data_IF_832249706437
#
_entry.id   IF_832249706437
#
_cell.length_a   1.000
_cell.length_b   1.000
_cell.length_c   1.000
_cell.angle_alpha   90.00
_cell.angle_beta   90.00
_cell.angle_gamma   90.00
#
_symmetry.space_group_name_H-M   'P 1'
#
loop_
_entity.id
_entity.type
_entity.pdbx_description
1 polymer ?
#
# COMPACT_ATOMS: atom_id res chain seq x y z
N UNK A 1 8.99 -26.99 50.40
CA UNK A 1 8.16 -26.37 50.64
C UNK A 1 7.26 -27.48 49.13
N UNK A 2 6.69 -28.04 48.98
CA UNK A 2 5.28 -28.49 49.27
C UNK A 2 3.78 -27.28 48.85
N UNK A 3 3.37 -27.70 47.96
CA UNK A 3 2.81 -28.41 47.42
C UNK A 3 1.76 -28.07 45.95
N UNK A 4 1.17 -29.66 45.28
CA UNK A 4 0.30 -29.52 44.16
C UNK A 4 -0.92 -29.19 45.02
N UNK A 5 -2.15 -28.65 44.00
CA UNK A 5 -3.57 -29.50 43.99
C UNK A 5 -4.74 -27.88 43.81
N UNK A 6 -5.62 -28.08 42.64
CA UNK A 6 -6.67 -28.54 42.76
C UNK A 6 -7.83 -27.55 43.57
N UNK A 7 -9.30 -27.79 43.02
CA UNK A 7 -9.75 -27.79 41.29
C UNK A 7 -10.90 -26.71 41.46
N UNK A 8 -11.76 -26.76 40.30
CA UNK A 8 -12.86 -25.48 39.84
C UNK A 8 -14.18 -25.95 40.92
N UNK A 9 -15.15 -25.19 40.79
CA UNK A 9 -16.55 -25.34 40.52
C UNK A 9 -17.33 -24.02 40.66
N UNK A 10 -18.37 -23.73 39.57
CA UNK A 10 -19.42 -23.59 39.47
C UNK A 10 -20.51 -22.97 39.86
N UNK A 11 -22.04 -22.72 39.68
CA UNK A 11 -23.33 -22.20 40.25
C UNK A 11 -23.24 -21.10 39.34
N UNK A 12 -24.09 -20.80 38.51
CA UNK A 12 -25.35 -21.02 37.68
C UNK A 12 -27.06 -21.16 38.49
N UNK A 13 -27.19 -20.12 38.19
CA UNK A 13 -28.78 -19.64 38.63
C UNK A 13 -29.58 -18.25 38.56
N UNK A 14 -30.44 -17.73 37.68
CA UNK A 14 -31.72 -18.36 36.88
C UNK A 14 -32.51 -17.59 36.17
N UNK A 15 -32.93 -17.43 34.88
CA UNK A 15 -33.69 -16.72 34.29
C UNK A 15 -35.22 -17.10 34.51
N UNK A 16 -36.22 -16.13 34.73
CA UNK A 16 -36.78 -16.14 33.01
C UNK A 16 -37.49 -14.64 32.34
N UNK A 17 -38.27 -14.54 31.58
CA UNK A 17 -38.26 -15.07 30.22
C UNK A 17 -39.05 -14.03 29.65
N UNK A 18 -39.37 -14.14 28.13
CA UNK A 18 -40.32 -13.85 27.24
C UNK A 18 -40.14 -13.30 25.72
N UNK A 19 -39.68 -14.48 24.47
CA UNK A 19 -40.62 -15.03 23.63
C UNK A 19 -41.79 -13.98 23.11
N UNK A 20 -42.00 -13.70 21.91
CA UNK A 20 -42.12 -14.88 20.90
C UNK A 20 -41.68 -14.10 19.36
N UNK A 21 -40.99 -15.51 18.87
CA UNK A 21 -41.52 -15.88 17.60
C UNK A 21 -41.81 -15.07 16.38
N UNK A 22 -41.55 -15.73 15.10
CA UNK A 22 -42.63 -15.30 14.12
C UNK A 22 -41.58 -15.67 12.78
N UNK A 23 -41.40 -16.57 11.97
CA UNK A 23 -40.97 -17.35 11.29
C UNK A 23 -42.38 -17.81 9.91
N UNK A 24 -42.05 -16.88 8.94
CA UNK A 24 -42.83 -17.53 7.57
C UNK A 24 -41.90 -17.53 6.11
N UNK A 25 -41.66 -18.68 6.00
CA UNK A 25 -40.52 -18.97 4.37
C UNK A 25 -41.89 -18.70 3.25
N UNK A 26 -41.50 -18.37 2.01
CA UNK A 26 -42.46 -18.36 0.78
C UNK A 26 -41.58 -18.07 -0.40
N UNK A 27 -41.68 -19.66 -1.12
CA UNK A 27 -40.38 -19.86 -2.04
C UNK A 27 -41.23 -18.55 -3.73
N UNK A 28 -39.87 -18.03 -4.49
CA UNK A 28 -40.73 -18.52 -5.89
C UNK A 28 -39.77 -19.01 -6.93
N UNK A 29 -40.03 -19.18 -7.70
CA UNK A 29 -38.50 -19.26 -8.61
C UNK A 29 -39.06 -18.32 -10.38
N UNK A 30 -38.26 -17.91 -11.21
CA UNK A 30 -38.25 -17.74 -12.73
C UNK A 30 -36.87 -17.18 -12.95
N UNK A 31 -37.16 -17.26 -14.76
CA UNK A 31 -36.02 -17.74 -15.42
C UNK A 31 -35.76 -16.75 -16.52
N UNK A 32 -34.32 -16.85 -16.85
CA UNK A 32 -34.46 -16.72 -18.31
C UNK A 32 -34.21 -15.21 -19.05
N UNK A 33 -33.31 -14.06 -19.02
CA UNK A 33 -32.42 -14.19 -20.45
C UNK A 33 -32.10 -12.84 -20.34
N UNK A 34 -31.13 -12.64 -21.36
CA UNK A 34 -30.50 -11.83 -22.37
C UNK A 34 -29.62 -10.52 -21.79
N UNK A 35 -28.34 -10.62 -22.30
CA UNK A 35 -27.23 -9.62 -22.50
C UNK A 35 -28.30 -8.09 -23.40
N UNK A 36 -27.38 -7.40 -23.66
CA UNK A 36 -25.62 -7.19 -23.20
C UNK A 36 -24.92 -5.37 -23.09
N UNK A 37 -24.04 -5.69 -22.61
CA UNK A 37 -23.10 -4.49 -22.54
C UNK A 37 -23.36 -2.80 -22.42
N UNK A 38 -22.68 -2.60 -21.30
CA UNK A 38 -22.02 -0.86 -21.58
C UNK A 38 -20.81 -0.83 -20.82
N UNK A 39 -19.70 -0.21 -21.73
CA UNK A 39 -18.48 0.19 -20.80
C UNK A 39 -18.54 1.56 -20.12
N UNK A 40 -18.45 2.27 -19.13
CA UNK A 40 -17.42 3.28 -19.36
C UNK A 40 -16.51 3.85 -19.72
N UNK A 41 -16.03 4.53 -20.43
CA UNK A 41 -14.74 5.06 -20.70
C UNK A 41 -14.64 6.34 -19.70
N UNK A 42 -13.31 6.38 -19.31
CA UNK A 42 -12.50 7.78 -18.84
C UNK A 42 -13.07 9.13 -18.69
N UNK A 43 -12.64 9.82 -17.61
CA UNK A 43 -12.46 11.12 -17.18
C UNK A 43 -13.53 11.93 -16.65
N UNK A 44 -13.08 11.90 -15.52
CA UNK A 44 -13.67 13.06 -14.75
C UNK A 44 -12.58 13.66 -13.16
N UNK A 45 -11.94 14.45 -12.97
CA UNK A 45 -11.15 15.07 -11.97
C UNK A 45 -12.22 15.53 -10.81
N UNK A 46 -12.44 14.80 -9.68
CA UNK A 46 -13.26 15.34 -8.24
C UNK A 46 -12.37 14.53 -7.05
N UNK A 47 -12.72 14.80 -5.94
CA UNK A 47 -12.12 14.49 -4.80
C UNK A 47 -12.11 13.75 -3.66
N UNK A 48 -11.65 12.38 -4.39
CA UNK A 48 -11.35 11.21 -3.58
C UNK A 48 -11.50 11.08 -1.65
N UNK A 49 -11.40 12.25 -1.21
CA UNK A 49 -11.50 12.11 0.49
C UNK A 49 -12.61 11.23 0.97
N UNK A 50 -11.95 10.04 1.00
CA UNK A 50 -12.69 8.69 1.79
C UNK A 50 -11.63 7.85 1.83
N UNK A 51 -11.34 7.57 2.92
CA UNK A 51 -9.66 6.50 2.62
C UNK A 51 -9.50 5.48 1.93
N UNK A 52 -8.89 5.92 1.07
CA UNK A 52 -8.68 4.86 -0.05
C UNK A 52 -7.33 3.93 0.18
N UNK A 53 -7.85 2.90 0.56
CA UNK A 53 -6.89 2.05 0.57
C UNK A 53 -6.46 1.05 -0.79
N UNK A 54 -5.45 0.87 -0.56
CA UNK A 54 -4.22 0.17 -1.66
C UNK A 54 -3.66 0.67 -2.26
N UNK A 55 -3.41 0.71 -3.52
CA UNK A 55 -2.37 1.25 -4.24
C UNK A 55 -2.75 2.85 -4.56
N UNK A 56 -3.91 3.10 -5.01
CA UNK A 56 -4.26 4.48 -5.05
C UNK A 56 -3.76 5.36 -3.98
N UNK A 57 -4.54 5.02 -2.25
CA UNK A 57 -4.47 5.55 -1.67
C UNK A 57 -2.88 5.49 -1.04
N UNK A 58 -1.77 4.78 -1.29
CA UNK A 58 -0.41 4.87 -1.03
C UNK A 58 -0.02 5.99 -2.39
N UNK A 59 -0.05 6.30 -3.34
CA UNK A 59 -0.38 6.91 -4.30
C UNK A 59 -0.66 8.51 -3.75
N UNK A 60 -1.73 8.64 -3.30
CA UNK A 60 -2.24 9.80 -2.82
C UNK A 60 -1.63 10.40 -1.30
N UNK A 61 -1.34 9.51 -0.36
CA UNK A 61 -0.70 9.81 0.80
C UNK A 61 1.01 10.34 0.29
N UNK A 62 1.61 9.52 -0.61
CA UNK A 62 3.04 9.82 -1.25
C UNK A 62 2.79 10.70 -1.54
N UNK A 63 1.81 11.60 -2.31
CA UNK A 63 1.84 12.51 -3.18
C UNK A 63 1.47 14.15 -2.19
N UNK A 64 0.95 13.39 -1.02
CA UNK A 64 0.28 14.92 -0.01
C UNK A 64 1.89 15.92 0.24
N UNK A 65 3.21 14.51 0.52
CA UNK A 65 4.58 15.69 0.66
C UNK A 65 5.58 15.68 -0.22
N UNK A 66 4.68 15.42 -1.62
CA UNK A 66 6.33 16.62 -2.46
C UNK A 66 6.42 17.82 -2.02
N UNK A 67 7.32 17.91 -2.51
CA UNK A 67 8.45 19.21 -1.83
C UNK A 67 8.33 19.33 -0.32
N UNK A 68 8.03 18.51 0.34
CA UNK A 68 8.11 18.63 1.95
C UNK A 68 8.99 17.68 2.75
N UNK A 69 9.59 16.81 2.24
CA UNK A 69 10.52 16.00 2.27
C UNK A 69 11.91 16.38 2.40
N UNK A 70 12.51 16.54 3.42
CA UNK A 70 14.60 16.78 3.34
C UNK A 70 15.16 16.10 2.93
N UNK A 71 14.47 14.93 2.91
CA UNK A 71 15.41 13.72 2.21
C UNK A 71 16.20 13.24 4.06
N UNK A 72 16.67 12.05 3.82
CA UNK A 72 17.34 11.51 4.97
C UNK A 72 17.78 10.10 4.64
N UNK A 73 19.24 10.03 3.90
CA UNK A 73 19.89 8.52 4.31
C UNK A 73 19.59 8.05 5.22
N UNK A 74 18.66 6.33 4.92
CA UNK A 74 18.66 5.60 6.30
C UNK A 74 17.20 6.43 7.55
N UNK A 75 16.79 7.20 6.56
CA UNK A 75 15.35 7.71 7.52
C UNK A 75 14.38 7.08 7.27
N UNK A 76 13.36 7.80 7.88
CA UNK A 76 11.91 6.80 7.88
C UNK A 76 11.88 5.44 8.86
N UNK A 77 12.70 5.32 9.09
CA UNK A 77 13.11 4.30 10.26
C UNK A 77 12.63 4.30 11.73
N UNK A 78 11.95 5.45 12.06
CA UNK A 78 11.91 6.25 13.64
C UNK A 78 10.78 7.09 13.41
N UNK A 79 9.77 6.91 14.41
CA UNK A 79 8.46 7.67 14.06
C UNK A 79 9.27 8.69 14.49
N UNK A 80 10.01 9.40 14.61
CA UNK A 80 10.39 11.04 14.74
C UNK A 80 10.96 11.42 13.17
N UNK A 81 11.25 10.11 12.62
CA UNK A 81 12.06 10.78 11.37
C UNK A 81 10.45 10.48 10.04
N UNK A 82 9.53 9.90 10.27
CA UNK A 82 7.96 9.64 9.59
C UNK A 82 7.61 11.27 10.33
N UNK A 83 7.24 11.60 11.34
CA UNK A 83 7.37 12.98 11.83
C UNK A 83 7.22 13.84 11.29
N UNK A 84 8.99 13.72 10.80
CA UNK A 84 9.62 14.69 10.70
C UNK A 84 9.87 14.69 8.62
N UNK A 85 9.24 13.61 8.26
CA UNK A 85 8.90 13.58 6.94
C UNK A 85 10.46 13.47 6.15
N UNK A 86 11.28 12.95 7.09
CA UNK A 86 12.65 12.38 6.98
C UNK A 86 12.62 11.21 6.27
N UNK A 87 12.54 10.38 4.91
CA UNK A 87 12.52 9.58 4.49
C UNK A 87 13.89 9.05 3.61
N UNK A 88 14.45 7.78 3.36
CA UNK A 88 14.59 7.85 2.08
C UNK A 88 13.50 7.05 0.83
N UNK A 89 13.99 6.58 -0.08
CA UNK A 89 13.55 5.97 -1.36
C UNK A 89 12.60 4.96 -0.73
N UNK A 90 13.17 4.29 -0.41
CA UNK A 90 12.78 2.58 -0.30
C UNK A 90 12.05 2.74 1.76
N UNK A 91 12.13 3.39 2.57
CA UNK A 91 11.11 3.67 3.54
C UNK A 91 10.27 4.80 3.53
N UNK A 92 10.48 5.78 2.37
CA UNK A 92 8.87 6.50 1.96
C UNK A 92 7.96 5.80 1.29
N UNK A 93 8.67 4.66 0.23
CA UNK A 93 7.74 3.68 -0.94
C UNK A 93 6.62 2.98 0.30
N UNK A 94 7.76 2.21 1.47
CA UNK A 94 7.24 1.55 2.58
C UNK A 94 5.75 2.67 3.41
N UNK A 95 6.17 3.66 3.60
CA UNK A 95 5.00 4.54 4.40
C UNK A 95 4.24 4.73 3.63
N UNK A 96 4.21 5.25 2.48
CA UNK A 96 3.22 5.42 1.69
C UNK A 96 2.32 3.92 1.29
N UNK A 97 2.78 2.37 1.26
CA UNK A 97 2.52 1.61 0.65
C UNK A 97 1.49 1.38 2.42
N UNK A 98 2.31 1.85 3.24
CA UNK A 98 1.78 1.09 4.79
C UNK A 98 0.83 1.78 5.33
N UNK A 99 0.47 3.21 4.72
CA UNK A 99 -0.43 4.21 5.11
C UNK A 99 -1.91 3.57 4.34
N UNK A 100 -1.63 3.01 3.61
CA UNK A 100 -3.07 2.20 2.57
C UNK A 100 -3.33 1.09 2.92
N UNK A 101 -2.77 0.65 3.67
CA UNK A 101 -2.90 -0.74 4.48
C UNK A 101 -1.97 -1.94 3.68
N UNK A 102 -0.79 -1.40 2.76
CA UNK A 102 -0.18 -2.64 2.23
C UNK A 102 1.26 -2.75 3.09
N UNK A 103 0.92 -3.73 3.59
CA UNK A 103 2.46 -4.42 4.04
C UNK A 103 4.15 -4.80 3.23
N UNK A 104 4.89 -4.10 3.47
CA UNK A 104 5.92 -3.82 2.72
C UNK A 104 6.88 -4.37 3.38
N UNK A 105 6.60 -4.69 4.45
CA UNK A 105 7.98 -5.23 5.98
C UNK A 105 7.92 -4.61 6.80
N UNK A 106 8.55 -4.48 8.05
CA UNK A 106 8.77 -3.81 9.35
C UNK A 106 9.71 -2.35 8.96
N UNK A 107 8.98 -1.63 9.90
CA UNK A 107 9.62 0.14 9.59
C UNK A 107 11.44 0.11 9.81
N UNK A 108 11.62 -0.80 10.71
CA UNK A 108 13.45 -0.27 10.84
C UNK A 108 14.18 -1.29 9.94
N UNK A 109 13.42 -2.19 9.07
CA UNK A 109 14.15 -2.98 8.43
C UNK A 109 13.90 -3.07 6.79
N UNK A 110 13.09 -2.56 6.42
CA UNK A 110 12.79 -2.15 5.20
C UNK A 110 13.91 -1.37 3.90
N UNK A 111 14.66 -2.15 3.11
CA UNK A 111 15.65 -1.44 2.26
C UNK A 111 15.32 -1.73 0.82
N UNK A 112 15.67 -0.93 -0.40
CA UNK A 112 15.54 -1.64 -1.70
C UNK A 112 15.69 -2.95 -1.96
N UNK A 113 16.78 -3.44 -1.12
CA UNK A 113 16.98 -5.49 -1.22
C UNK A 113 15.97 -5.67 -0.72
N UNK A 114 15.17 -5.32 0.11
CA UNK A 114 14.00 -6.01 0.81
C UNK A 114 12.95 -6.03 -0.10
N UNK A 115 12.80 -5.16 -1.02
CA UNK A 115 11.74 -4.42 -1.70
C UNK A 115 11.88 -4.98 -3.27
N UNK A 116 12.56 -5.90 -3.45
CA UNK A 116 12.92 -6.62 -4.94
C UNK A 116 12.34 -7.75 -4.69
N UNK A 117 11.94 -8.29 -3.49
CA UNK A 117 11.06 -9.70 -3.18
C UNK A 117 10.05 -9.45 -3.00
N UNK A 118 9.01 -8.55 -3.19
CA UNK A 118 7.40 -8.15 -2.50
C UNK A 118 7.05 -8.01 -3.81
N UNK A 119 7.09 -8.24 -4.89
CA UNK A 119 6.17 -8.40 -5.94
C UNK A 119 6.67 -9.34 -7.05
N UNK A 120 5.86 -9.58 -8.45
CA UNK A 120 6.60 -10.22 -9.15
C UNK A 120 6.95 -9.82 -10.40
N UNK A 121 8.17 -9.84 -10.89
CA UNK A 121 8.89 -9.16 -11.84
C UNK A 121 7.97 -8.96 -13.51
N UNK A 122 7.72 -7.26 -13.80
CA UNK A 122 7.07 -7.38 -14.86
C UNK A 122 7.88 -6.74 -15.56
N UNK A 123 7.48 -6.44 -16.83
CA UNK A 123 8.45 -5.94 -18.91
C UNK A 123 8.30 -4.54 -18.13
N UNK A 124 8.75 -3.92 -18.79
CA UNK A 124 8.63 -2.45 -18.94
C UNK A 124 7.81 -1.95 -19.46
N UNK A 125 7.16 -2.68 -20.45
CA UNK A 125 6.11 -2.77 -21.45
C UNK A 125 4.75 -3.22 -20.36
N UNK A 126 4.83 -3.56 -19.58
CA UNK A 126 3.42 -3.80 -19.11
C UNK A 126 3.54 -3.11 -17.49
N UNK A 127 4.60 -2.49 -17.30
CA UNK A 127 4.20 -1.75 -15.73
C UNK A 127 2.97 -1.25 -15.58
N UNK A 128 2.25 -1.19 -14.76
CA UNK A 128 1.02 -0.93 -13.90
C UNK A 128 1.53 0.35 -12.88
N UNK A 129 0.29 1.53 -13.06
CA UNK A 129 0.70 2.24 -11.83
C UNK A 129 0.17 2.01 -10.54
N UNK A 130 1.12 1.75 -9.68
CA UNK A 130 1.27 1.20 -8.18
C UNK A 130 2.59 0.22 -7.97
N UNK A 131 3.09 -0.19 -9.49
CA UNK A 131 4.13 -1.25 -9.70
C UNK A 131 5.34 -0.54 -8.71
N UNK A 132 6.24 -1.41 -8.03
CA UNK A 132 7.43 -0.65 -7.94
C UNK A 132 8.67 -0.92 -8.58
N UNK A 133 9.12 0.48 -9.31
CA UNK A 133 10.48 0.95 -10.30
C UNK A 133 11.56 0.54 -9.26
N UNK A 134 12.18 0.22 -9.79
CA UNK A 134 13.94 0.37 -9.27
C UNK A 134 15.23 0.62 -10.68
N UNK A 135 16.11 1.64 -10.08
CA UNK A 135 17.30 1.86 -10.43
C UNK A 135 18.85 1.77 -10.42
N UNK A 136 19.31 1.50 -10.96
CA UNK A 136 20.78 1.07 -10.57
C UNK A 136 21.69 2.31 -10.42
N UNK A 137 21.22 3.20 -9.35
CA UNK A 137 22.08 4.29 -9.17
C UNK A 137 23.25 4.26 -8.04
N UNK A 138 23.54 4.10 -6.73
CA UNK A 138 24.77 3.50 -6.63
C UNK A 138 24.95 2.51 -6.20
N UNK A 139 24.26 1.57 -6.58
CA UNK A 139 24.27 0.54 -6.47
C UNK A 139 23.37 -0.55 -7.71
N UNK A 140 23.52 -1.73 -7.81
CA UNK A 140 22.62 -2.23 -8.22
C UNK A 140 20.83 -2.08 -7.50
N UNK A 141 19.57 -1.92 -7.99
CA UNK A 141 18.72 -1.53 -7.34
C UNK A 141 18.82 -0.61 -6.16
N UNK A 142 19.39 0.19 -6.31
CA UNK A 142 19.99 1.24 -5.33
C UNK A 142 18.74 2.15 -5.16
N UNK A 143 17.71 2.47 -6.30
CA UNK A 143 17.09 3.23 -5.83
C UNK A 143 15.46 3.05 -6.22
N UNK A 144 14.22 3.49 -5.80
CA UNK A 144 13.06 2.36 -6.11
C UNK A 144 12.05 4.20 -5.70
N UNK A 145 11.14 3.74 -6.71
CA UNK A 145 9.85 4.46 -6.46
C UNK A 145 8.43 4.17 -6.47
N UNK A 146 7.39 4.14 -6.96
CA UNK A 146 5.95 4.22 -6.93
C UNK A 146 5.98 4.41 -8.91
N UNK A 147 5.65 3.24 -9.73
CA UNK A 147 5.19 4.17 -10.75
C UNK A 147 3.54 4.38 -10.42
N UNK A 148 3.54 5.29 -11.56
CA UNK A 148 2.12 6.57 -11.28
C UNK A 148 1.45 5.99 -13.29
N UNK A 149 2.15 6.04 -13.97
CA UNK A 149 1.61 5.18 -15.46
C UNK A 149 2.13 6.53 -16.00
N UNK A 150 2.11 6.77 -17.57
CA UNK A 150 2.67 7.69 -18.36
C UNK A 150 4.18 7.57 -18.53
N UNK A 151 5.10 7.01 -18.15
CA UNK A 151 6.28 7.01 -17.93
C UNK A 151 7.01 8.08 -16.47
N UNK A 152 5.98 8.16 -15.63
CA UNK A 152 6.61 8.84 -14.36
C UNK A 152 6.21 8.17 -12.99
N UNK A 153 7.06 8.45 -12.02
CA UNK A 153 7.02 7.72 -10.81
C UNK A 153 7.49 9.01 -9.70
N UNK A 154 7.10 8.03 -8.33
CA UNK A 154 6.81 8.83 -7.16
C UNK A 154 8.25 8.73 -6.20
N UNK A 155 8.73 8.74 -5.65
CA UNK A 155 9.99 8.47 -4.77
C UNK A 155 10.74 9.77 -4.33
N UNK A 156 11.01 9.30 -3.35
CA UNK A 156 12.06 10.65 -2.54
C UNK A 156 13.55 10.00 -2.91
N UNK A 157 14.16 11.36 -2.79
CA UNK A 157 15.54 11.62 -3.44
C UNK A 157 16.22 12.10 -2.91
N UNK A 158 18.02 12.70 -3.07
CA UNK A 158 18.99 13.29 -2.04
C UNK A 158 18.81 14.95 -2.96
N UNK A 159 18.04 14.66 -4.51
CA UNK A 159 18.06 16.15 -4.52
C UNK A 159 17.17 17.13 -4.33
N UNK A 160 15.64 16.54 -4.47
CA UNK A 160 14.44 17.13 -4.68
C UNK A 160 13.28 16.44 -3.20
N UNK A 161 13.69 15.97 -2.13
CA UNK A 161 13.20 15.11 -1.26
C UNK A 161 11.94 14.12 -1.82
N UNK A 162 10.81 13.79 -1.71
CA UNK A 162 9.47 13.46 -2.11
C UNK A 162 9.66 14.33 -3.46
N UNK A 163 9.18 13.50 -4.65
CA UNK A 163 9.11 14.66 -5.73
C UNK A 163 8.21 13.51 -6.86
N UNK A 164 7.52 13.97 -8.06
CA UNK A 164 7.57 12.96 -9.06
C UNK A 164 8.58 13.57 -10.24
N UNK A 165 9.11 12.39 -10.78
CA UNK A 165 10.37 12.07 -11.85
C UNK A 165 9.91 11.67 -12.82
N UNK A 166 10.58 11.75 -14.14
CA UNK A 166 9.85 10.97 -15.54
C UNK A 166 11.08 9.97 -15.56
N UNK A 167 10.66 9.17 -16.15
CA UNK A 167 11.73 7.57 -16.73
C UNK A 167 12.03 7.80 -17.74
N UNK A 168 11.10 9.23 -18.36
CA UNK A 168 11.63 9.28 -19.98
C UNK A 168 12.71 10.53 -19.92
N UNK A 169 13.22 10.61 -18.75
CA UNK A 169 14.44 11.63 -18.36
C UNK A 169 15.47 10.99 -19.00
N UNK A 170 16.50 11.35 -19.38
CA UNK A 170 17.82 10.76 -19.52
C UNK A 170 18.71 9.58 -18.58
N UNK A 171 18.75 10.64 -17.44
CA UNK A 171 19.20 9.42 -16.42
C UNK A 171 18.32 8.82 -15.94
N UNK A 172 16.83 8.62 -15.45
CA UNK A 172 16.28 7.91 -15.11
C UNK A 172 16.10 6.59 -16.15
N UNK A 173 16.12 7.17 -17.45
CA UNK A 173 16.01 5.94 -18.80
C UNK A 173 17.20 5.57 -18.48
N UNK A 174 18.42 5.81 -18.50
CA UNK A 174 19.40 4.79 -18.43
C UNK A 174 20.05 3.95 -17.27
N UNK A 175 19.08 4.35 -16.15
CA UNK A 175 19.02 3.69 -14.83
C UNK A 175 18.33 2.69 -14.22
N UNK A 176 17.38 2.46 -14.99
CA UNK A 176 15.80 1.42 -14.92
C UNK A 176 16.50 0.33 -15.33
N UNK A 177 16.02 -0.78 -14.03
CA UNK A 177 16.77 -2.16 -13.52
C UNK A 177 15.75 -3.03 -14.08
N UNK A 178 14.41 -3.37 -13.22
CA UNK A 178 13.10 -3.71 -12.95
C UNK A 178 11.96 -2.88 -12.82
N UNK A 179 11.20 -3.58 -12.89
CA UNK A 179 9.35 -3.50 -11.94
C UNK A 179 8.84 -4.53 -11.32
N UNK A 180 8.50 -3.98 -10.52
CA UNK A 180 7.03 -5.63 -9.54
C UNK A 180 6.04 -5.38 -9.30
#
# INVERSE_FOLDING_TARGET
MSKRKTTAQINNDSSPSSSNSGSSSNDNNNSNSSAPSKKPSSGGGSPVSSNVGGIEGAISTGSTIVGQSPYKWGGGRSQADIDARRFDCSSFVRWAFASAGINLGPVGGTTTDTLVGKGRAVSASDMKRGDLVFFDTYKVNGHVGIYLGNGSFLNDNSSRGVSVDSMNNVYWKKKLSMAL
#
